data_IF_404484592916
#
_entry.id   IF_404484592916
#
_cell.length_a   1.000
_cell.length_b   1.000
_cell.length_c   1.000
_cell.angle_alpha   90.00
_cell.angle_beta   90.00
_cell.angle_gamma   90.00
#
_symmetry.space_group_name_H-M   'P 1'
#
loop_
_entity.id
_entity.type
_entity.pdbx_description
1 polymer ?
#
# COMPACT_ATOMS: atom_id res chain seq x y z
N UNK A 1 3.26 8.67 3.28
CA UNK A 1 2.14 7.54 4.11
C UNK A 1 1.98 6.47 3.42
N UNK A 2 1.80 4.94 3.99
CA UNK A 2 1.83 4.08 2.92
C UNK A 2 1.55 2.49 3.75
N UNK A 3 2.78 2.02 4.40
CA UNK A 3 1.72 0.87 5.02
C UNK A 3 0.86 0.70 6.04
N UNK A 4 1.22 1.51 7.37
CA UNK A 4 0.30 1.53 8.00
C UNK A 4 -1.77 1.50 7.39
N UNK A 5 -1.91 2.81 6.51
CA UNK A 5 -3.42 2.63 6.31
C UNK A 5 -3.30 1.57 5.42
N UNK A 6 -2.84 1.11 4.27
CA UNK A 6 -2.67 0.54 3.08
C UNK A 6 -2.84 -1.59 4.12
N UNK A 7 -2.38 -1.63 5.11
CA UNK A 7 -2.59 -2.55 5.93
C UNK A 7 -3.38 -2.87 7.08
N UNK A 8 -4.35 -1.82 7.37
CA UNK A 8 -5.25 -1.13 8.09
C UNK A 8 -6.39 -1.16 7.35
N UNK A 9 -6.86 -1.11 6.07
CA UNK A 9 -7.41 -1.39 4.57
C UNK A 9 -7.76 -2.98 4.54
N UNK A 10 -6.46 -3.61 4.43
CA UNK A 10 -7.00 -4.95 3.81
C UNK A 10 -6.86 -5.71 4.89
N UNK A 11 -5.98 -5.81 6.44
CA UNK A 11 -6.72 -6.32 6.88
C UNK A 11 -7.92 -7.11 7.75
N UNK A 12 -9.25 -6.47 7.44
CA UNK A 12 -10.34 -6.98 7.86
C UNK A 12 -10.56 -8.27 6.48
N UNK A 13 -10.14 -8.05 5.50
CA UNK A 13 -10.60 -8.45 4.32
C UNK A 13 -10.04 -9.92 3.91
N UNK A 14 -8.37 -9.90 4.32
CA UNK A 14 -7.93 -11.38 3.88
C UNK A 14 -7.05 -11.71 5.78
N UNK A 15 -7.31 -12.63 5.90
CA UNK A 15 -6.25 -13.73 7.17
C UNK A 15 -5.30 -14.47 6.69
N UNK A 16 -5.21 -15.84 6.09
CA UNK A 16 -4.57 -16.44 5.41
C UNK A 16 -3.79 -15.66 4.25
N UNK A 17 -4.51 -15.01 2.94
CA UNK A 17 -4.05 -14.09 1.74
C UNK A 17 -3.76 -12.92 1.95
N UNK A 18 -3.32 -12.64 3.32
CA UNK A 18 -2.73 -11.27 3.30
C UNK A 18 -1.50 -11.10 2.65
N UNK A 19 -0.53 -11.80 2.93
CA UNK A 19 1.33 -11.17 2.22
C UNK A 19 0.49 -11.17 0.67
N UNK A 20 0.05 -11.68 0.18
CA UNK A 20 -0.33 -11.72 -1.57
C UNK A 20 -1.42 -10.43 -1.71
N UNK A 21 -2.22 -10.63 -0.91
CA UNK A 21 -2.95 -8.93 -1.07
C UNK A 21 -2.16 -7.82 -0.91
N UNK A 22 -1.07 -7.64 -0.29
CA UNK A 22 0.00 -6.77 0.29
C UNK A 22 1.09 -6.82 -0.85
N UNK A 23 0.90 -7.61 -1.49
CA UNK A 23 2.08 -8.17 -2.47
C UNK A 23 1.51 -7.02 -3.58
N UNK A 24 -0.09 -7.31 -3.64
CA UNK A 24 -0.59 -6.96 -5.25
C UNK A 24 -0.64 -5.63 -4.81
N UNK A 25 -1.06 -4.99 -3.57
CA UNK A 25 -1.10 -3.14 -3.14
C UNK A 25 0.28 -2.51 -3.37
N UNK A 26 1.55 -2.93 -2.96
CA UNK A 26 2.61 -2.52 -3.59
C UNK A 26 2.97 -2.48 -4.70
N UNK A 27 2.50 -4.00 -5.45
CA UNK A 27 3.15 -3.76 -7.12
C UNK A 27 1.88 -2.55 -8.12
N UNK A 28 0.62 -2.78 -7.28
CA UNK A 28 0.27 -1.58 -8.10
C UNK A 28 0.86 -0.25 -8.14
N UNK A 29 1.45 0.36 -7.18
CA UNK A 29 1.89 1.55 -6.73
C UNK A 29 2.59 1.62 -8.01
N UNK A 30 4.18 0.52 -8.10
CA UNK A 30 4.78 0.43 -9.23
C UNK A 30 4.38 0.86 -10.72
N UNK A 31 3.39 -0.31 -11.23
CA UNK A 31 2.39 -0.35 -12.26
C UNK A 31 1.88 1.00 -12.79
N UNK A 32 1.44 1.57 -11.58
CA UNK A 32 0.74 2.99 -11.86
C UNK A 32 1.29 4.13 -11.70
N UNK A 33 2.73 3.80 -11.57
CA UNK A 33 3.93 4.77 -11.70
C UNK A 33 3.93 4.93 -13.47
N UNK A 34 4.71 3.74 -13.95
CA UNK A 34 4.90 3.09 -15.26
C UNK A 34 4.03 3.83 -16.47
N UNK A 35 2.81 3.22 -16.25
CA UNK A 35 1.59 3.58 -16.82
C UNK A 35 1.66 4.80 -16.91
N UNK A 36 1.41 5.80 -15.27
CA UNK A 36 0.99 7.21 -15.59
C UNK A 36 2.18 7.91 -16.15
N UNK A 37 3.16 7.79 -16.11
CA UNK A 37 4.44 8.51 -16.72
C UNK A 37 4.50 9.18 -18.31
N UNK A 38 3.78 7.65 -18.70
CA UNK A 38 3.96 7.05 -19.87
C UNK A 38 2.44 8.03 -20.46
N UNK A 39 1.26 8.06 -19.86
CA UNK A 39 0.21 8.60 -20.20
C UNK A 39 0.34 9.83 -20.09
N UNK A 40 0.75 10.36 -19.45
CA UNK A 40 1.08 12.07 -19.00
C UNK A 40 1.77 12.68 -20.11
N UNK A 41 2.89 12.06 -20.28
CA UNK A 41 3.72 12.87 -21.67
C UNK A 41 2.74 12.72 -22.90
N UNK A 42 1.92 11.02 -22.90
CA UNK A 42 1.00 11.38 -24.21
C UNK A 42 -0.12 12.27 -24.09
N UNK A 43 -0.64 12.35 -22.96
CA UNK A 43 -1.80 13.43 -23.16
C UNK A 43 -1.35 14.85 -23.26
N UNK A 44 0.02 15.42 -22.49
CA UNK A 44 0.48 16.66 -22.95
C UNK A 44 1.09 16.72 -24.32
N UNK A 45 1.55 15.83 -24.86
CA UNK A 45 1.61 15.75 -26.68
C UNK A 45 0.80 16.06 -27.30
N UNK A 46 -0.37 15.50 -26.98
CA UNK A 46 -1.63 15.84 -27.69
C UNK A 46 -2.72 16.75 -27.34
N UNK A 47 -2.93 17.45 -26.05
CA UNK A 47 -4.11 17.81 -25.91
C UNK A 47 -3.23 19.25 -25.13
N UNK A 48 -1.84 19.57 -24.72
CA UNK A 48 -1.11 20.55 -24.05
C UNK A 48 -1.56 19.96 -22.23
N UNK A 49 -1.27 20.81 -21.67
CA UNK A 49 -0.60 20.61 -20.22
C UNK A 49 -2.01 21.15 -19.11
N UNK A 50 -2.89 22.07 -20.03
CA UNK A 50 -3.69 22.31 -19.15
C UNK A 50 -5.29 21.58 -19.20
N UNK A 51 -5.57 20.64 -20.55
CA UNK A 51 -6.07 19.55 -20.63
C UNK A 51 -5.95 18.35 -20.06
N UNK A 52 -4.60 18.20 -20.22
CA UNK A 52 -3.76 16.72 -19.86
C UNK A 52 -4.57 16.74 -17.95
N UNK A 53 -3.61 17.64 -17.68
CA UNK A 53 -4.09 17.80 -16.02
C UNK A 53 -5.88 17.93 -15.62
N UNK A 54 -6.42 18.76 -16.52
CA UNK A 54 -8.05 18.90 -16.14
C UNK A 54 -8.45 17.18 -16.43
N UNK A 55 -8.21 16.70 -17.23
CA UNK A 55 -8.52 15.63 -17.31
C UNK A 55 -8.32 13.87 -16.63
N UNK A 56 -7.05 14.14 -16.18
CA UNK A 56 -6.06 13.48 -15.12
C UNK A 56 -6.56 13.48 -13.65
N UNK A 57 -6.82 15.10 -13.61
CA UNK A 57 -7.69 15.20 -12.52
C UNK A 57 -9.28 14.90 -11.94
N UNK A 58 -10.35 14.81 -13.24
CA UNK A 58 -11.12 14.41 -13.15
C UNK A 58 -11.64 12.98 -13.08
N UNK A 59 -10.64 12.40 -13.70
CA UNK A 59 -10.24 10.71 -14.01
C UNK A 59 -10.26 10.26 -12.40
N UNK A 60 -8.63 10.64 -11.80
CA UNK A 60 -8.40 10.65 -10.35
C UNK A 60 -9.20 10.74 -9.23
N UNK A 61 -9.65 11.58 -9.49
CA UNK A 61 -11.22 11.98 -8.71
C UNK A 61 -11.93 10.69 -8.61
N UNK A 62 -12.82 10.47 -9.53
CA UNK A 62 -13.92 9.88 -10.09
C UNK A 62 -13.47 8.22 -9.88
N UNK A 63 -12.27 7.91 -10.01
CA UNK A 63 -11.96 6.59 -9.76
C UNK A 63 -12.02 6.51 -8.23
N UNK A 64 -11.17 7.76 -7.45
CA UNK A 64 -11.14 7.41 -6.01
C UNK A 64 -12.68 7.47 -5.20
N UNK A 65 -13.50 8.66 -5.94
CA UNK A 65 -14.96 8.09 -5.27
C UNK A 65 -15.40 7.21 -5.80
N UNK A 66 -15.15 6.68 -6.48
CA UNK A 66 -16.15 5.10 -7.16
C UNK A 66 -15.55 4.28 -5.81
N UNK A 67 -14.03 4.08 -5.68
CA UNK A 67 -13.69 3.11 -5.00
C UNK A 67 -14.11 3.62 -3.04
N UNK A 68 -13.99 4.62 -3.08
CA UNK A 68 -14.10 5.08 -0.87
C UNK A 68 -16.32 4.81 -1.47
N UNK A 69 -16.60 4.86 -2.19
CA UNK A 69 -18.52 4.39 -2.09
C UNK A 69 -18.73 3.27 -2.26
N UNK A 70 -18.06 2.17 -3.12
CA UNK A 70 -18.38 0.86 -3.51
C UNK A 70 -17.38 -0.19 -2.30
N UNK A 71 -15.91 0.17 -2.52
CA UNK A 71 -15.03 -0.67 -1.53
C UNK A 71 -14.94 -0.32 -0.27
N UNK A 72 -14.44 0.99 0.44
CA UNK A 72 -14.25 1.39 1.45
C UNK A 72 -15.58 1.64 2.46
N UNK A 73 -16.58 1.16 1.86
CA UNK A 73 -18.00 1.76 2.79
C UNK A 73 -18.20 0.05 3.22
N UNK A 74 -18.07 -0.77 2.85
CA UNK A 74 -18.48 -1.93 3.28
C UNK A 74 -17.45 -2.60 3.94
N UNK A 75 -17.63 -3.41 4.88
CA UNK A 75 -16.52 -4.58 5.45
C UNK A 75 -17.30 -5.65 5.05
N UNK A 76 -16.50 -6.84 5.24
CA UNK A 76 -16.85 -8.20 5.15
C UNK A 76 -17.99 -8.38 5.67
N UNK A 77 -18.01 -8.32 6.85
CA UNK A 77 -19.13 -8.55 8.02
C UNK A 77 -20.46 -7.72 7.68
N UNK A 78 -20.25 -6.97 6.90
CA UNK A 78 -21.58 -6.05 6.09
C UNK A 78 -22.69 -6.16 5.08
N UNK A 79 -21.65 -7.04 4.14
CA UNK A 79 -21.74 -7.41 3.25
C UNK A 79 -21.99 -9.19 3.13
N UNK A 80 -22.24 -9.98 4.60
CA UNK A 80 -22.56 -11.45 4.90
C UNK A 80 -21.41 -12.01 4.42
N UNK A 81 -20.00 -11.20 4.29
CA UNK A 81 -19.13 -12.23 3.57
C UNK A 81 -17.93 -12.66 4.75
N UNK A 82 -17.61 -13.62 4.43
CA UNK A 82 -16.25 -14.19 5.16
C UNK A 82 -14.88 -13.77 4.92
N UNK A 83 -13.66 -13.12 5.64
CA UNK A 83 -12.38 -12.80 5.26
C UNK A 83 -11.94 -13.80 4.56
N UNK A 84 -11.29 -13.67 3.42
CA UNK A 84 -11.00 -14.56 2.41
C UNK A 84 -11.77 -15.43 1.43
N UNK A 85 -13.21 -15.00 1.55
CA UNK A 85 -13.90 -15.99 0.82
C UNK A 85 -14.52 -17.35 0.82
N UNK A 86 -14.08 -17.85 2.21
CA UNK A 86 -14.15 -19.14 2.56
C UNK A 86 -15.37 -18.97 3.75
N UNK A 87 -16.69 -20.09 3.20
CA UNK A 87 -17.20 -20.43 4.51
C UNK A 87 -16.68 -21.41 5.16
N UNK A 88 -15.78 -21.11 5.85
CA UNK A 88 -14.85 -22.48 6.96
C UNK A 88 -15.44 -21.85 8.47
N UNK A 89 -16.02 -23.16 8.85
CA UNK A 89 -16.47 -22.65 10.20
C UNK A 89 -14.86 -22.82 11.16
N UNK A 90 -15.17 -21.56 12.02
CA UNK A 90 -13.63 -21.49 12.74
C UNK A 90 -13.44 -22.27 13.47
N UNK A 91 -13.58 -23.46 13.30
CA UNK A 91 -13.06 -24.85 14.21
C UNK A 91 -11.73 -25.47 13.57
N UNK A 92 -11.20 -24.88 12.90
CA UNK A 92 -9.73 -25.34 12.22
C UNK A 92 -8.37 -24.53 12.29
N UNK A 93 -8.48 -23.69 13.08
CA UNK A 93 -7.43 -22.36 12.96
C UNK A 93 -6.66 -23.49 14.14
N UNK A 94 -5.05 -23.87 13.80
CA UNK A 94 -4.48 -24.54 14.80
C UNK A 94 -4.76 -23.14 16.07
N UNK A 95 -4.35 -23.25 17.56
CA UNK A 95 -4.67 -22.83 18.26
C UNK A 95 -2.71 -22.35 18.43
N UNK A 96 -2.35 -20.50 17.90
CA UNK A 96 -1.53 -20.46 17.69
C UNK A 96 -0.76 -20.32 19.21
N UNK A 97 0.00 -21.19 19.29
CA UNK A 97 0.91 -20.60 21.18
C UNK A 97 0.53 -19.12 21.15
N UNK A 98 0.47 -18.60 22.64
CA UNK A 98 -0.12 -16.75 22.67
C UNK A 98 1.40 -16.79 22.82
N UNK A 99 1.92 -16.08 21.71
CA UNK A 99 3.01 -15.76 21.51
C UNK A 99 3.27 -14.22 22.59
N UNK A 100 3.30 -14.23 23.60
CA UNK A 100 3.77 -13.15 24.63
C UNK A 100 4.60 -12.45 24.05
N UNK A 101 3.40 -11.19 23.67
CA UNK A 101 3.74 -9.99 22.81
C UNK A 101 5.33 -9.57 23.39
N UNK A 102 6.22 -9.45 22.42
CA UNK A 102 7.45 -9.03 22.44
C UNK A 102 7.74 -7.76 22.68
N UNK A 103 7.89 -6.94 24.06
CA UNK A 103 7.97 -5.42 23.60
C UNK A 103 8.90 -4.86 22.76
N UNK A 104 8.47 -5.06 21.61
CA UNK A 104 9.29 -4.23 20.16
C UNK A 104 9.72 -2.35 20.87
N UNK A 105 9.32 -2.13 21.97
CA UNK A 105 9.23 -0.68 22.65
C UNK A 105 10.95 -0.77 23.37
N UNK A 106 11.38 -1.64 23.55
CA UNK A 106 12.40 -1.86 24.28
C UNK A 106 13.63 -2.26 23.51
N UNK A 107 13.75 -2.86 22.37
CA UNK A 107 14.88 -3.33 21.85
C UNK A 107 15.99 -2.49 20.79
N UNK A 108 17.00 -2.37 21.53
CA UNK A 108 17.89 -1.43 21.02
C UNK A 108 18.50 -2.13 19.67
N UNK A 109 18.66 -3.36 19.30
CA UNK A 109 18.62 -3.96 18.03
C UNK A 109 18.18 -3.56 16.93
N UNK A 110 16.61 -2.86 17.15
CA UNK A 110 15.73 -2.55 16.24
C UNK A 110 15.68 -1.47 15.76
N UNK A 111 16.42 -0.39 16.60
CA UNK A 111 16.69 1.02 16.77
C UNK A 111 17.94 1.46 15.65
N UNK A 112 18.90 0.28 16.11
CA UNK A 112 20.28 0.47 14.61
C UNK A 112 19.99 0.01 13.62
N UNK A 113 18.97 -1.52 13.41
CA UNK A 113 18.48 -1.77 12.01
C UNK A 113 18.09 -0.65 11.32
N UNK A 114 16.80 0.17 11.63
CA UNK A 114 16.36 1.31 11.93
C UNK A 114 16.94 2.31 10.79
N UNK A 115 18.04 3.26 11.65
CA UNK A 115 19.06 3.78 11.53
C UNK A 115 20.19 3.27 10.46
N UNK A 116 20.53 2.11 10.61
CA UNK A 116 21.50 1.89 8.83
C UNK A 116 20.47 1.60 7.83
N UNK A 117 19.36 1.80 7.59
CA UNK A 117 18.70 1.54 6.21
C UNK A 117 18.73 3.36 5.79
N UNK A 118 18.70 4.58 7.25
CA UNK A 118 18.24 5.50 6.90
C UNK A 118 19.50 6.16 6.47
N UNK A 119 20.82 5.83 7.00
CA UNK A 119 22.30 6.26 6.72
C UNK A 119 22.92 5.45 5.20
N UNK A 120 22.33 4.89 4.86
CA UNK A 120 23.03 4.45 3.75
C UNK A 120 22.26 5.40 2.33
N UNK A 121 21.05 5.74 2.50
CA UNK A 121 20.48 7.25 1.39
C UNK A 121 20.78 8.10 1.88
N UNK A 122 21.54 8.94 3.55
CA UNK A 122 22.57 10.09 3.50
C UNK A 122 24.05 10.15 3.03
N UNK A 123 24.28 8.63 2.72
CA UNK A 123 25.46 8.44 2.29
C UNK A 123 26.31 8.76 1.14
N UNK A 124 24.76 7.81 0.36
CA UNK A 124 24.42 8.49 -1.45
C UNK A 124 24.12 9.77 -1.35
N UNK A 125 23.59 10.56 -0.39
CA UNK A 125 23.42 11.78 -1.02
C UNK A 125 24.59 12.68 -0.47
N UNK A 126 25.01 12.86 0.13
CA UNK A 126 26.18 13.18 0.86
C UNK A 126 27.50 13.11 -0.70
N UNK A 127 27.62 11.66 -0.94
CA UNK A 127 28.48 11.78 -2.31
C UNK A 127 28.48 12.38 -3.56
N UNK A 128 26.85 12.46 -4.13
CA UNK A 128 26.32 13.35 -5.01
C UNK A 128 26.90 14.41 -4.99
N UNK A 129 27.26 15.27 -3.88
CA UNK A 129 26.97 16.89 -4.01
C UNK A 129 28.88 17.24 -4.61
N UNK A 130 30.14 16.15 -3.77
CA UNK A 130 31.38 16.36 -4.11
C UNK A 130 31.87 16.44 -5.69
N UNK A 131 31.24 15.80 -6.63
CA UNK A 131 31.26 15.61 -8.22
C UNK A 131 30.99 16.33 -9.11
N UNK A 132 30.53 18.13 -8.52
CA UNK A 132 30.15 18.86 -9.37
C UNK A 132 30.82 20.34 -8.87
#
# INVERSE_FOLDING_TARGET
>A
MGAAAVNAVIAPWFVSKRPGALAMAYNGESIGGMVFSSGWVYLISRFGFSLAAISVGVLSTAVIALLAFNVFRFRPEQLGQHPDGVDQPAANLPRLPDIASIPLRGNRQFITLAASIQGLAILLLARGHITH
#
